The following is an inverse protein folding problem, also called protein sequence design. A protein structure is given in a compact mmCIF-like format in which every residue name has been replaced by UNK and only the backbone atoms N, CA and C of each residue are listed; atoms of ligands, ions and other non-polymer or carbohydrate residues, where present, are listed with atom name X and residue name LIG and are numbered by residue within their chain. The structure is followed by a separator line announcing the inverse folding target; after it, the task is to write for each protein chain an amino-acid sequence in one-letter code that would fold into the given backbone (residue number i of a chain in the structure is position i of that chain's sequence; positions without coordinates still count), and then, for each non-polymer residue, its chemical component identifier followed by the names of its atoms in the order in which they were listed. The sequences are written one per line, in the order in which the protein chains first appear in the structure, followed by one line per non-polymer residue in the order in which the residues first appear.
data_IF_123918289422
#
_entry.id   IF_123918289422
#
_cell.length_a   1.000
_cell.length_b   1.000
_cell.length_c   1.000
_cell.angle_alpha   90.00
_cell.angle_beta   90.00
_cell.angle_gamma   90.00
#
_symmetry.space_group_name_H-M   'P 1'
#
loop_
_entity.id
_entity.type
_entity.pdbx_description
1 polymer ?
#
# COMPACT_ATOMS: atom_id res chain seq x y z
N UNK A 1 -0.66 23.30 4.08
CA UNK A 1 0.01 23.66 2.84
C UNK A 1 0.50 22.32 2.55
N UNK A 2 0.37 21.57 1.43
CA UNK A 2 1.08 20.64 0.87
C UNK A 2 1.25 20.87 -0.33
N UNK A 3 3.07 20.54 -0.71
CA UNK A 3 3.53 20.28 -1.56
C UNK A 3 2.90 19.40 -2.27
N UNK A 4 2.40 19.66 -3.91
CA UNK A 4 2.16 18.33 -5.07
C UNK A 4 3.33 18.11 -5.97
N UNK A 5 4.63 18.27 -5.52
CA UNK A 5 5.79 18.07 -6.12
C UNK A 5 6.80 16.44 -5.40
N UNK A 6 7.53 15.88 -5.98
CA UNK A 6 8.01 14.54 -5.99
C UNK A 6 8.94 15.40 -5.16
N UNK A 7 9.47 15.94 -3.56
CA UNK A 7 10.10 15.93 -3.20
C UNK A 7 11.61 14.89 -2.83
N UNK A 8 12.58 14.80 -2.90
CA UNK A 8 13.83 14.21 -2.61
C UNK A 8 14.68 14.41 -1.91
N UNK A 9 14.83 16.21 -2.00
CA UNK A 9 15.59 16.72 -1.82
C UNK A 9 15.54 17.55 -0.12
N UNK A 10 14.41 17.69 0.16
CA UNK A 10 13.39 18.74 1.45
C UNK A 10 13.46 20.24 0.56
N UNK A 11 13.33 19.84 -0.36
CA UNK A 11 13.09 21.31 -1.66
C UNK A 11 11.60 21.59 -0.59
N UNK A 12 10.88 20.83 -0.43
CA UNK A 12 9.45 21.56 0.04
C UNK A 12 10.11 22.09 1.19
N UNK A 13 10.41 21.36 2.70
CA UNK A 13 10.99 22.30 3.36
C UNK A 13 11.43 23.09 3.76
N UNK A 14 12.41 23.26 2.86
CA UNK A 14 13.32 24.65 2.61
C UNK A 14 12.58 26.01 1.95
N UNK A 15 11.99 25.42 1.65
CA UNK A 15 11.19 26.63 0.75
C UNK A 15 10.29 27.39 1.84
N UNK A 16 9.91 26.24 2.72
CA UNK A 16 8.92 26.55 3.73
C UNK A 16 9.94 27.84 4.67
N UNK A 17 10.67 27.31 4.95
CA UNK A 17 12.00 28.11 6.23
C UNK A 17 11.97 29.19 5.60
N UNK A 18 12.25 29.57 4.20
CA UNK A 18 12.34 30.42 3.23
C UNK A 18 11.34 31.63 3.51
N UNK A 19 9.90 30.76 3.84
CA UNK A 19 9.02 32.08 3.72
C UNK A 19 8.55 31.94 5.29
N UNK A 20 9.42 31.26 5.81
CA UNK A 20 9.09 31.81 7.78
C UNK A 20 7.73 31.03 8.08
N UNK A 21 7.53 29.65 7.07
CA UNK A 21 6.20 28.77 7.41
C UNK A 21 6.49 27.96 8.29
N UNK A 22 5.69 27.62 9.68
CA UNK A 22 5.68 26.13 10.18
C UNK A 22 5.89 25.02 9.23
N UNK A 23 6.65 24.58 9.20
CA UNK A 23 6.71 22.61 8.83
C UNK A 23 6.10 21.96 9.34
N UNK A 24 5.52 20.87 9.41
CA UNK A 24 5.37 19.85 10.45
C UNK A 24 5.72 18.58 9.83
N UNK A 25 5.28 17.57 10.79
CA UNK A 25 5.61 15.79 9.71
C UNK A 25 4.91 15.15 10.30
N UNK A 26 3.96 13.74 9.42
CA UNK A 26 3.17 12.65 9.72
C UNK A 26 3.67 12.31 11.19
N UNK A 27 3.03 11.41 12.13
CA UNK A 27 3.36 10.90 13.31
C UNK A 27 3.35 9.62 12.87
N UNK A 28 3.80 9.30 11.52
CA UNK A 28 4.48 8.19 11.50
C UNK A 28 5.01 6.50 12.46
N UNK A 29 5.65 7.55 13.10
CA UNK A 29 6.60 6.56 13.97
C UNK A 29 5.51 6.54 15.22
N UNK A 30 5.20 7.04 15.17
CA UNK A 30 4.21 6.90 16.69
C UNK A 30 2.93 5.69 16.64
N UNK A 31 2.87 5.69 14.94
CA UNK A 31 1.24 4.94 15.30
C UNK A 31 1.97 3.83 14.27
N UNK A 32 2.86 3.60 13.30
CA UNK A 32 3.08 2.38 12.31
C UNK A 32 4.69 2.39 12.76
N UNK A 33 5.16 0.78 12.82
CA UNK A 33 6.34 0.57 12.31
C UNK A 33 6.82 -0.08 11.02
N UNK A 34 6.98 1.14 10.70
CA UNK A 34 7.89 1.19 9.20
C UNK A 34 9.20 0.23 9.06
N UNK A 35 8.64 -0.68 8.19
CA UNK A 35 9.77 -1.51 8.14
C UNK A 35 11.08 -1.00 7.18
N UNK A 36 10.44 -0.88 5.66
CA UNK A 36 10.69 -0.79 4.51
C UNK A 36 10.59 0.46 3.49
N UNK A 37 11.66 1.22 3.00
CA UNK A 37 11.16 2.48 2.03
C UNK A 37 11.06 3.60 2.64
N UNK A 38 10.93 4.61 1.45
CA UNK A 38 10.97 5.97 1.96
C UNK A 38 10.04 6.35 3.01
N UNK A 39 9.84 7.11 4.31
CA UNK A 39 8.80 7.68 5.03
C UNK A 39 8.16 8.65 4.58
N UNK A 40 7.67 8.51 2.99
CA UNK A 40 7.29 9.71 2.43
C UNK A 40 5.62 9.06 1.68
N UNK A 41 4.51 10.02 1.82
CA UNK A 41 3.40 9.30 1.47
C UNK A 41 2.68 10.53 0.78
N UNK A 42 2.67 9.42 -1.12
CA UNK A 42 2.00 10.36 -2.09
C UNK A 42 0.77 11.17 -1.96
N UNK A 43 0.56 12.49 -2.74
CA UNK A 43 -0.03 13.66 -2.25
C UNK A 43 -1.73 12.97 -2.17
N UNK A 44 -1.89 12.21 -3.15
CA UNK A 44 -3.40 11.41 -3.09
C UNK A 44 -3.71 10.38 -1.79
N UNK A 45 -2.86 10.24 -1.24
CA UNK A 45 -2.82 9.26 0.06
C UNK A 45 -2.72 10.06 0.96
N UNK A 46 -2.39 11.11 1.23
CA UNK A 46 -2.05 11.94 2.23
C UNK A 46 -3.51 12.94 2.50
N UNK A 47 -4.11 13.57 1.00
CA UNK A 47 -5.59 13.84 0.89
C UNK A 47 -6.81 12.57 1.54
N UNK A 48 -6.12 11.68 1.44
CA UNK A 48 -7.23 10.50 2.14
C UNK A 48 -7.44 10.15 3.42
N UNK A 49 -5.92 10.12 3.64
CA UNK A 49 -5.66 9.91 5.38
C UNK A 49 -6.03 11.48 6.03
N UNK A 50 -6.16 12.82 5.65
CA UNK A 50 -7.01 13.80 6.14
C UNK A 50 -8.00 14.02 5.97
N UNK A 51 -8.74 13.39 4.96
CA UNK A 51 -10.49 13.27 5.15
C UNK A 51 -10.86 11.90 6.23
N UNK A 52 -10.42 10.90 5.82
CA UNK A 52 -10.06 10.15 7.05
C UNK A 52 -9.83 10.40 8.47
N UNK A 53 -9.16 11.25 9.09
CA UNK A 53 -8.78 11.92 9.81
C UNK A 53 -10.13 12.76 10.70
N UNK A 54 -10.64 13.33 9.71
CA UNK A 54 -11.70 14.45 10.03
C UNK A 54 -13.33 13.85 9.94
N UNK A 55 -13.23 12.70 9.82
CA UNK A 55 -14.43 11.93 9.90
C UNK A 55 -14.71 11.18 11.50
N UNK A 56 -12.92 10.79 11.61
CA UNK A 56 -13.03 9.61 12.65
C UNK A 56 -12.51 10.95 13.94
N UNK A 57 -12.30 11.97 14.17
CA UNK A 57 -11.92 13.22 15.12
C UNK A 57 -10.70 12.76 15.71
N UNK A 58 -9.97 12.60 14.37
CA UNK A 58 -8.31 12.46 14.37
C UNK A 58 -8.06 11.23 14.83
N UNK A 59 -8.53 10.11 14.53
CA UNK A 59 -7.42 9.08 14.97
C UNK A 59 -6.37 8.18 13.61
N UNK A 60 -5.57 9.18 14.32
CA UNK A 60 -4.50 8.91 13.36
C UNK A 60 -3.75 7.32 13.60
N UNK A 61 -4.03 6.52 13.82
CA UNK A 61 -4.05 4.73 13.98
C UNK A 61 -4.64 4.52 13.13
N UNK A 62 -5.60 4.50 13.15
CA UNK A 62 -6.23 3.72 11.73
C UNK A 62 -6.48 4.27 10.79
N UNK A 63 -6.32 5.39 10.79
CA UNK A 63 -6.29 6.75 9.44
C UNK A 63 -4.66 5.97 8.39
N UNK A 64 -3.84 5.90 9.48
CA UNK A 64 -2.56 5.43 8.78
C UNK A 64 -2.47 4.08 8.38
N UNK A 65 -2.92 3.24 9.17
CA UNK A 65 -3.01 1.80 8.89
C UNK A 65 -3.49 1.55 7.57
N UNK A 66 -5.12 2.20 7.13
CA UNK A 66 -5.71 2.39 6.27
C UNK A 66 -4.83 2.81 5.25
N UNK A 67 -4.33 3.82 5.19
CA UNK A 67 -3.78 5.03 3.67
C UNK A 67 -2.58 4.16 3.56
N UNK A 68 -1.19 3.59 4.33
CA UNK A 68 0.26 3.15 4.35
C UNK A 68 -0.11 1.94 3.38
N UNK A 69 0.83 1.58 2.59
CA UNK A 69 0.69 0.04 1.71
C UNK A 69 1.16 -1.01 2.81
N UNK A 70 0.83 -2.26 3.11
CA UNK A 70 0.96 -2.95 3.97
C UNK A 70 3.08 -3.66 3.49
N UNK A 71 3.62 -3.63 2.38
CA UNK A 71 4.84 -3.90 2.63
C UNK A 71 5.66 -2.88 2.84
N UNK A 72 5.43 -1.51 3.60
CA UNK A 72 6.02 -0.60 4.09
C UNK A 72 6.19 -0.97 5.20
N UNK A 73 5.13 -1.63 6.23
CA UNK A 73 4.89 -2.01 7.79
C UNK A 73 5.40 -3.47 8.03
N UNK A 74 5.65 -4.32 6.67
CA UNK A 74 5.65 -5.88 6.61
C UNK A 74 7.40 -6.31 7.12
N UNK A 75 8.30 -6.96 8.03
CA UNK A 75 9.21 -7.30 7.39
C UNK A 75 9.54 -8.23 6.16
N UNK A 76 10.90 -8.28 6.12
CA UNK A 76 10.82 -8.95 4.53
C UNK A 76 10.82 -10.23 4.57
N UNK A 77 11.06 -11.10 5.66
CA UNK A 77 10.95 -12.45 5.35
C UNK A 77 9.45 -12.88 5.36
N UNK A 78 8.52 -12.55 6.01
CA UNK A 78 6.95 -12.24 6.01
C UNK A 78 6.90 -11.52 4.17
N UNK A 79 7.66 -10.61 3.81
CA UNK A 79 6.99 -10.31 2.10
C UNK A 79 7.46 -11.23 1.17
N UNK A 80 8.35 -12.02 1.79
CA UNK A 80 9.31 -12.21 0.89
C UNK A 80 8.07 -13.96 0.57
N UNK A 81 7.69 -14.69 2.18
CA UNK A 81 6.40 -15.81 1.92
C UNK A 81 5.46 -15.52 1.06
N UNK A 82 4.89 -13.91 1.41
CA UNK A 82 3.95 -13.33 0.75
C UNK A 82 3.49 -13.85 -1.12
N UNK A 83 5.06 -13.25 -1.25
CA UNK A 83 5.20 -13.16 -2.45
C UNK A 83 5.44 -14.66 -2.80
N UNK A 84 5.41 -15.56 -2.51
CA UNK A 84 5.57 -17.26 -2.97
C UNK A 84 4.62 -17.81 -2.65
N UNK A 85 3.72 -17.53 -2.04
CA UNK A 85 2.10 -18.10 -1.43
C UNK A 85 1.54 -17.44 -2.60
N UNK A 86 1.80 -16.40 -3.20
CA UNK A 86 0.75 -15.59 -4.11
C UNK A 86 1.25 -16.23 -5.33
N UNK A 87 2.09 -16.62 -6.05
CA UNK A 87 3.11 -17.13 -6.79
C UNK A 87 2.20 -18.71 -6.68
N UNK A 88 2.57 -19.51 -5.91
CA UNK A 88 1.87 -20.91 -5.82
C UNK A 88 0.62 -20.80 -6.08
N UNK A 89 -0.12 -19.73 -5.21
CA UNK A 89 -1.79 -19.66 -5.17
C UNK A 89 -2.43 -19.50 -6.62
N UNK A 90 -1.39 -18.72 -7.90
CA UNK A 90 -1.44 -18.36 -9.35
C UNK A 90 -1.57 -19.72 -9.78
N UNK A 91 -0.82 -20.70 -9.75
CA UNK A 91 -0.20 -21.66 -10.46
C UNK A 91 -0.88 -23.06 -9.95
N UNK A 92 -1.05 -22.79 -8.96
CA UNK A 92 -2.62 -23.55 -8.46
C UNK A 92 -3.71 -23.24 -9.59
N UNK A 93 -4.04 -21.88 -9.54
CA UNK A 93 -5.57 -21.55 -9.89
C UNK A 93 -5.25 -22.15 -11.71
N UNK A 94 -4.31 -22.04 -12.48
CA UNK A 94 -4.00 -22.21 -13.71
C UNK A 94 -4.10 -23.73 -13.85
N UNK A 95 -3.49 -24.56 -13.56
CA UNK A 95 -3.57 -25.76 -12.78
C UNK A 95 -5.20 -26.28 -13.04
N UNK A 96 -5.78 -25.84 -12.05
CA UNK A 96 -7.28 -25.97 -11.86
C UNK A 96 -7.95 -25.92 -12.86
N UNK A 97 -7.86 -24.10 -13.22
CA UNK A 97 -8.78 -23.67 -14.73
C UNK A 97 -8.58 -25.20 -15.84
N UNK A 98 -6.99 -25.28 -16.22
CA UNK A 98 -6.94 -26.37 -16.86
C UNK A 98 -7.61 -27.53 -17.04
N UNK A 99 -7.71 -27.99 -15.94
CA UNK A 99 -8.34 -29.40 -15.42
C UNK A 99 -9.89 -30.01 -15.50
N UNK A 100 -10.21 -28.06 -15.31
CA UNK A 100 -11.39 -28.27 -15.72
C UNK A 100 -12.64 -28.23 -17.19
N UNK A 101 -11.38 -27.45 -17.81
CA UNK A 101 -11.68 -27.11 -19.29
C UNK A 101 -11.20 -28.51 -20.10
N UNK A 102 -10.24 -29.02 -19.36
CA UNK A 102 -10.67 -30.39 -19.63
C UNK A 102 -11.21 -31.57 -19.65
N UNK A 103 -11.70 -31.24 -18.14
CA UNK A 103 -13.12 -32.12 -17.85
C UNK A 103 -13.96 -31.82 -18.75
N UNK A 104 -14.44 -30.83 -19.17
CA UNK A 104 -15.95 -29.98 -20.03
C UNK A 104 -15.69 -30.47 -21.32
N UNK A 105 -14.34 -30.73 -22.16
CA UNK A 105 -14.45 -31.17 -23.49
C UNK A 105 -14.53 -33.08 -23.43
N UNK A 106 -13.97 -33.14 -22.83
CA UNK A 106 -13.95 -35.01 -22.22
C UNK A 106 -15.52 -35.20 -22.15
N UNK A 107 -16.01 -34.68 -21.12
CA UNK A 107 -17.80 -34.39 -20.59
C UNK A 107 -18.77 -34.16 -22.61
N UNK A 108 -18.31 -32.94 -22.97
CA UNK A 108 -19.40 -32.98 -23.87
C UNK A 108 -18.23 -33.92 -25.22
N UNK A 109 -17.81 -34.43 -25.35
CA UNK A 109 -17.58 -35.60 -26.48
C UNK A 109 -18.01 -37.16 -25.82
N UNK A 110 -18.38 -37.42 -24.45
CA UNK A 110 -19.18 -38.48 -24.24
C UNK A 110 -20.71 -37.70 -24.90
N UNK A 111 -21.45 -37.34 -24.94
CA UNK A 111 -22.81 -36.95 -25.05
C UNK A 111 -22.78 -37.06 -26.19
N UNK A 112 -22.11 -37.75 -27.37
CA UNK A 112 -22.28 -38.16 -28.97
C UNK A 112 -22.21 -39.35 -29.13
#
# INVERSE_FOLDING_TARGET
VICASLDNNRESFIAARDQKIDAYRLPFQKYCNWQHGPMVLPLPNMMRLFRDLVQTGGNWKSGLHKTIKKHHLMPEDEQQEEKVARVYTRVKMAKNEREEIVQSIIDSCRHE
#
